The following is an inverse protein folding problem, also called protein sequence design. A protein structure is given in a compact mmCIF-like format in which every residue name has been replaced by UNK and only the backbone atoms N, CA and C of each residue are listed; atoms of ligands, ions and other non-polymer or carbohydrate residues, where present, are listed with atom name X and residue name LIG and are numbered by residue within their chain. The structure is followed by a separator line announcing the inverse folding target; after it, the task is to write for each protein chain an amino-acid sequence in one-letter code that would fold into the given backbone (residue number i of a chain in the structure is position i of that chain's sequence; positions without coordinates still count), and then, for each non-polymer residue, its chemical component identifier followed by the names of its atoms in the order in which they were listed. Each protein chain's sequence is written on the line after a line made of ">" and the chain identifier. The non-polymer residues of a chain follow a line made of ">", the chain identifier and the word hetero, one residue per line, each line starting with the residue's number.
data_IF_985956063044
#
_entry.id   IF_985956063044
#
_cell.length_a   1.000
_cell.length_b   1.000
_cell.length_c   1.000
_cell.angle_alpha   90.00
_cell.angle_beta   90.00
_cell.angle_gamma   90.00
#
_symmetry.space_group_name_H-M   'P 1'
#
loop_
_entity.id
_entity.type
_entity.pdbx_description
1 polymer ?
#
# COMPACT_ATOMS: atom_id res chain seq x y z
N UNK A 1 -38.91 -43.28 -40.95
CA UNK A 1 -39.41 -41.84 -41.68
C UNK A 1 -39.49 -40.80 -40.85
N UNK A 2 -39.41 -39.78 -40.99
CA UNK A 2 -39.31 -38.47 -39.46
C UNK A 2 -37.85 -37.81 -39.52
N UNK A 3 -37.33 -37.24 -40.05
CA UNK A 3 -36.46 -36.58 -39.78
C UNK A 3 -36.67 -34.90 -39.10
N UNK A 4 -36.08 -34.35 -38.41
CA UNK A 4 -36.52 -32.95 -37.86
C UNK A 4 -35.42 -32.81 -36.81
N UNK A 5 -33.90 -32.13 -37.77
CA UNK A 5 -33.62 -30.78 -37.75
C UNK A 5 -32.93 -30.36 -36.01
N UNK A 6 -31.77 -30.19 -36.05
CA UNK A 6 -31.04 -29.60 -34.86
C UNK A 6 -30.60 -28.02 -35.28
N UNK A 7 -31.62 -27.21 -34.47
CA UNK A 7 -31.34 -25.91 -34.57
C UNK A 7 -30.03 -25.16 -34.12
N UNK A 8 -29.17 -24.95 -34.34
CA UNK A 8 -27.79 -24.42 -34.13
C UNK A 8 -28.17 -22.66 -33.48
N UNK A 9 -27.87 -22.44 -32.28
CA UNK A 9 -28.17 -20.85 -31.91
C UNK A 9 -26.83 -20.37 -31.91
N UNK A 10 -26.81 -19.92 -32.57
CA UNK A 10 -25.83 -18.69 -32.75
C UNK A 10 -26.27 -17.42 -31.87
N UNK A 11 -24.90 -17.71 -30.88
CA UNK A 11 -24.89 -16.11 -30.01
C UNK A 11 -24.75 -14.85 -30.73
N UNK A 12 -25.41 -14.05 -31.31
CA UNK A 12 -24.87 -12.61 -31.18
C UNK A 12 -24.57 -11.68 -30.22
N UNK A 13 -23.39 -11.34 -30.40
CA UNK A 13 -22.70 -10.36 -28.98
C UNK A 13 -23.38 -8.90 -29.70
N UNK A 14 -24.02 -8.78 -28.89
CA UNK A 14 -23.94 -6.97 -29.46
C UNK A 14 -23.03 -6.09 -28.82
N UNK A 15 -22.30 -5.84 -29.56
CA UNK A 15 -20.82 -4.61 -29.00
C UNK A 15 -22.00 -3.27 -28.66
N UNK A 16 -21.85 -3.07 -27.04
CA UNK A 16 -23.07 -1.40 -26.93
C UNK A 16 -21.29 -0.75 -26.68
N UNK A 17 -20.87 0.18 -28.16
CA UNK A 17 -20.18 1.47 -27.12
C UNK A 17 -20.74 2.07 -27.10
N UNK A 18 -20.15 2.55 -25.74
CA UNK A 18 -20.62 3.80 -24.81
C UNK A 18 -18.82 3.86 -24.71
N UNK A 19 -18.88 5.38 -25.45
CA UNK A 19 -17.26 6.38 -25.05
C UNK A 19 -18.01 6.98 -23.89
N UNK A 20 -16.79 6.67 -23.16
CA UNK A 20 -16.77 7.66 -21.76
C UNK A 20 -15.16 8.50 -22.33
N UNK A 21 -15.45 9.65 -21.91
CA UNK A 21 -14.18 10.45 -22.44
C UNK A 21 -13.26 10.80 -21.26
N UNK A 22 -12.16 10.44 -21.83
CA UNK A 22 -10.43 10.56 -21.55
C UNK A 22 -10.52 12.04 -20.42
N UNK A 23 -10.74 12.07 -19.17
CA UNK A 23 -10.24 12.73 -18.01
C UNK A 23 -9.11 12.32 -17.38
N UNK A 24 -8.17 13.06 -17.68
CA UNK A 24 -6.45 12.58 -17.24
C UNK A 24 -6.44 12.55 -15.95
N UNK A 25 -6.05 11.66 -15.22
CA UNK A 25 -5.47 11.32 -14.18
C UNK A 25 -3.80 11.37 -14.13
N UNK A 26 -3.93 12.55 -13.84
CA UNK A 26 -2.10 12.64 -13.22
C UNK A 26 -1.69 11.96 -12.38
N UNK A 27 -0.82 11.08 -12.90
CA UNK A 27 0.15 10.38 -11.96
C UNK A 27 1.58 10.52 -11.49
N UNK A 28 0.68 11.41 -10.43
CA UNK A 28 2.33 11.79 -9.40
C UNK A 28 3.43 10.53 -9.22
N UNK A 29 4.22 10.84 -9.98
CA UNK A 29 5.43 10.04 -10.14
C UNK A 29 6.22 10.39 -8.57
N UNK A 30 6.21 9.67 -7.70
CA UNK A 30 7.46 10.02 -7.12
C UNK A 30 8.87 9.35 -6.86
N UNK A 31 9.88 10.30 -7.88
CA UNK A 31 11.21 9.68 -7.65
C UNK A 31 11.88 10.07 -6.46
N UNK A 32 12.19 8.85 -5.83
CA UNK A 32 13.02 8.67 -4.35
C UNK A 32 14.60 8.32 -4.97
N UNK A 33 15.33 9.02 -4.44
CA UNK A 33 16.99 9.20 -5.10
C UNK A 33 17.11 8.57 -3.36
N UNK A 34 17.60 7.58 -3.27
CA UNK A 34 18.86 6.88 -2.03
C UNK A 34 19.96 7.75 -2.33
N UNK A 35 20.10 8.30 -0.82
CA UNK A 35 21.60 8.40 -0.61
C UNK A 35 21.82 7.77 1.00
N UNK A 36 23.14 6.64 1.02
CA UNK A 36 23.45 6.17 2.12
C UNK A 36 24.33 7.11 2.99
N UNK A 37 24.52 7.11 4.53
CA UNK A 37 25.24 7.20 5.41
C UNK A 37 25.08 6.42 6.78
N UNK A 38 25.39 5.77 7.12
CA UNK A 38 27.28 6.44 7.16
C UNK A 38 27.38 5.77 8.70
N UNK A 39 27.46 4.66 9.73
CA UNK A 39 27.68 4.61 11.11
C UNK A 39 28.40 5.05 12.20
N UNK A 40 28.11 6.09 13.10
CA UNK A 40 29.33 6.14 13.86
C UNK A 40 28.43 7.11 15.04
N UNK A 41 29.54 6.20 16.14
CA UNK A 41 29.63 6.58 17.37
C UNK A 41 28.36 7.07 18.73
N UNK A 42 28.20 6.06 19.41
CA UNK A 42 27.76 6.28 20.68
C UNK A 42 28.88 7.23 21.75
N UNK A 43 28.15 8.05 22.16
CA UNK A 43 29.55 8.61 23.02
C UNK A 43 28.03 8.97 24.67
N UNK A 44 28.48 8.12 25.78
CA UNK A 44 27.95 8.45 27.48
C UNK A 44 29.13 9.58 27.90
N UNK A 45 27.94 10.26 28.58
CA UNK A 45 28.68 11.41 29.76
C UNK A 45 27.87 10.89 30.45
N UNK A 46 28.62 10.85 32.09
CA UNK A 46 28.68 10.62 33.80
C UNK A 46 29.22 11.44 34.00
N UNK A 47 28.30 12.15 35.34
CA UNK A 47 28.95 13.09 36.39
C UNK A 47 29.08 14.53 36.12
N UNK A 48 28.98 15.43 36.43
CA UNK A 48 28.72 15.63 38.31
C UNK A 48 27.30 17.04 38.68
N UNK A 49 27.30 16.87 40.02
CA UNK A 49 26.47 17.88 39.94
C UNK A 49 27.15 19.18 40.80
N UNK A 50 25.71 20.61 41.09
CA UNK A 50 26.25 21.28 41.60
C UNK A 50 25.03 22.38 42.03
N UNK A 51 24.34 22.71 42.84
CA UNK A 51 23.34 23.87 43.35
C UNK A 51 23.74 25.00 43.00
N UNK A 52 22.26 25.74 42.23
CA UNK A 52 21.83 26.34 42.08
C UNK A 52 20.66 26.54 41.21
N UNK A 53 19.59 27.59 41.94
CA UNK A 53 18.62 28.04 41.87
C UNK A 53 19.06 28.82 40.25
N UNK A 54 18.12 28.16 39.18
CA UNK A 54 18.07 28.59 38.18
C UNK A 54 16.78 27.82 37.36
N UNK A 55 15.57 27.94 37.43
CA UNK A 55 14.47 27.88 37.10
C UNK A 55 14.42 27.89 35.35
N UNK A 56 14.95 26.69 34.53
CA UNK A 56 14.72 27.17 33.17
C UNK A 56 13.05 27.71 32.86
N UNK A 57 12.91 28.59 32.27
CA UNK A 57 11.41 28.73 31.37
C UNK A 57 11.01 27.90 31.14
N UNK A 58 10.07 26.99 31.64
CA UNK A 58 8.99 26.20 31.38
C UNK A 58 8.10 26.19 30.47
N UNK A 59 8.19 26.77 29.68
CA UNK A 59 7.07 27.53 28.12
C UNK A 59 7.42 26.52 27.54
N UNK A 60 7.90 25.26 27.31
CA UNK A 60 7.23 24.24 26.38
C UNK A 60 5.86 24.11 26.15
N UNK A 61 5.11 24.59 25.37
CA UNK A 61 3.66 24.50 25.17
C UNK A 61 3.92 22.73 25.00
N UNK A 62 3.22 22.32 26.06
CA UNK A 62 2.92 20.99 26.19
C UNK A 62 1.84 20.61 24.70
N UNK A 63 2.03 19.93 23.72
CA UNK A 63 1.29 19.46 23.14
C UNK A 63 -0.13 18.69 23.86
N UNK A 64 -1.49 19.42 23.99
CA UNK A 64 -2.40 18.77 24.35
C UNK A 64 -2.93 18.21 23.36
N UNK A 65 -2.79 16.40 23.27
CA UNK A 65 -3.37 15.38 23.06
C UNK A 65 -4.43 15.11 23.59
N UNK A 66 -5.28 15.08 22.71
CA UNK A 66 -6.81 14.03 23.43
C UNK A 66 -6.55 12.88 23.06
N UNK A 67 -6.96 11.76 24.10
CA UNK A 67 -6.74 10.73 24.37
C UNK A 67 -7.96 9.85 24.27
N UNK A 68 -8.69 9.38 23.63
CA UNK A 68 -9.05 8.25 23.26
C UNK A 68 -8.83 6.58 23.42
N UNK A 69 -9.33 6.09 24.25
CA UNK A 69 -9.32 4.45 24.29
C UNK A 69 -10.53 3.93 24.06
N UNK A 70 -10.21 3.23 22.98
CA UNK A 70 -11.13 1.74 22.89
C UNK A 70 -10.81 0.45 23.58
N UNK A 71 -11.40 -0.07 24.20
CA UNK A 71 -11.16 -1.24 25.42
C UNK A 71 -12.06 -2.17 25.37
N UNK A 72 -12.00 -3.59 25.39
CA UNK A 72 -13.25 -4.05 25.43
C UNK A 72 -12.77 -5.35 26.54
N UNK A 73 -13.36 -6.63 26.92
CA UNK A 73 -13.07 -7.93 27.97
C UNK A 73 -12.29 -8.28 26.79
N UNK A 74 -12.42 -8.76 25.75
CA UNK A 74 -11.95 -9.75 24.37
C UNK A 74 -11.66 -9.24 23.26
N UNK A 75 -10.80 -10.18 22.64
CA UNK A 75 -10.37 -9.16 21.00
C UNK A 75 -11.94 -9.36 20.03
N UNK A 76 -12.71 -10.38 20.44
CA UNK A 76 -14.21 -10.20 19.76
C UNK A 76 -15.10 -9.01 20.34
N UNK A 77 -15.31 -9.13 21.38
CA UNK A 77 -15.55 -7.22 22.05
C UNK A 77 -14.85 -6.13 20.82
N UNK A 78 -13.61 -6.10 21.36
CA UNK A 78 -12.50 -5.05 20.56
C UNK A 78 -13.28 -4.60 19.23
N UNK A 79 -13.15 -6.02 18.08
CA UNK A 79 -13.53 -5.85 16.80
C UNK A 79 -14.90 -5.15 17.10
N UNK A 80 -15.45 -5.80 17.95
CA UNK A 80 -17.27 -5.52 17.63
C UNK A 80 -17.08 -3.72 17.54
N UNK A 81 -15.95 -3.80 19.21
CA UNK A 81 -16.52 -1.87 19.69
C UNK A 81 -15.73 -1.30 17.67
N UNK A 82 -14.76 -1.75 17.63
CA UNK A 82 -14.05 -1.27 16.56
C UNK A 82 -15.14 -0.98 15.23
N UNK A 83 -15.69 -2.15 14.61
CA UNK A 83 -16.77 -2.33 13.85
C UNK A 83 -17.69 -1.19 13.64
N UNK A 84 -18.09 -0.65 15.14
CA UNK A 84 -19.26 0.20 15.26
C UNK A 84 -18.59 1.58 14.96
N UNK A 85 -17.30 1.90 15.22
CA UNK A 85 -16.62 3.10 15.03
C UNK A 85 -16.63 3.50 13.38
N UNK A 86 -16.37 1.84 12.90
CA UNK A 86 -15.99 2.05 11.08
C UNK A 86 -17.16 2.41 10.58
N UNK A 87 -18.09 1.45 10.73
CA UNK A 87 -19.71 1.18 11.02
C UNK A 87 -20.58 1.38 11.79
N UNK A 88 -20.76 2.72 11.95
CA UNK A 88 -22.17 3.36 13.39
C UNK A 88 -23.27 2.17 12.97
N UNK A 89 -24.38 2.19 11.68
CA UNK A 89 -25.13 1.78 11.20
C UNK A 89 -24.81 0.64 10.39
N UNK A 90 -25.38 0.67 9.02
CA UNK A 90 -25.99 -0.50 8.44
C UNK A 90 -23.76 -0.53 7.15
N UNK A 91 -23.76 -1.90 7.12
CA UNK A 91 -22.74 -1.75 6.00
C UNK A 91 -22.80 -2.66 5.06
N UNK A 92 -22.70 -2.40 3.88
CA UNK A 92 -22.69 -2.95 2.87
C UNK A 92 -21.71 -4.49 2.56
N UNK A 93 -20.88 -4.74 3.44
CA UNK A 93 -19.69 -5.71 3.37
C UNK A 93 -19.04 -5.88 5.09
N UNK A 94 -19.03 -6.88 5.40
CA UNK A 94 -18.73 -7.23 6.38
C UNK A 94 -17.21 -8.80 6.51
N UNK A 95 -16.44 -8.21 6.64
CA UNK A 95 -15.38 -9.32 6.61
C UNK A 95 -15.30 -10.41 8.26
N UNK A 96 -15.15 -11.14 8.42
CA UNK A 96 -15.05 -12.05 9.02
C UNK A 96 -14.44 -12.87 9.49
N UNK A 97 -13.12 -13.10 10.11
CA UNK A 97 -11.85 -14.12 10.31
C UNK A 97 -11.70 -14.58 11.58
N UNK A 98 -10.91 -15.48 11.71
CA UNK A 98 -10.72 -16.04 13.11
C UNK A 98 -9.54 -15.01 14.32
N UNK A 99 -10.29 -15.00 15.19
CA UNK A 99 -9.49 -14.46 16.16
C UNK A 99 -8.54 -14.97 16.84
N UNK A 100 -8.44 -16.60 16.66
CA UNK A 100 -7.52 -17.37 17.60
C UNK A 100 -6.68 -17.32 16.36
N UNK A 101 -6.50 -17.58 15.10
CA UNK A 101 -5.46 -17.66 14.24
C UNK A 101 -5.49 -15.98 13.30
N UNK A 102 -3.96 -15.79 13.74
CA UNK A 102 -4.08 -14.20 13.14
C UNK A 102 -3.68 -13.83 11.55
N UNK A 103 -3.13 -15.37 10.81
CA UNK A 103 -2.93 -14.75 9.15
C UNK A 103 -3.53 -14.32 8.40
N UNK A 104 -5.05 -14.90 8.41
CA UNK A 104 -6.41 -14.45 7.71
C UNK A 104 -6.79 -13.60 7.90
N UNK A 105 -6.69 -12.55 9.26
CA UNK A 105 -7.09 -11.52 9.82
C UNK A 105 -6.29 -10.62 9.34
N UNK A 106 -4.88 -10.52 9.18
CA UNK A 106 -4.09 -9.53 8.84
C UNK A 106 -4.21 -9.50 7.46
N UNK A 107 -4.29 -10.09 6.57
CA UNK A 107 -4.29 -9.99 4.91
C UNK A 107 -5.78 -9.59 4.94
N UNK A 108 -6.76 -9.55 5.72
CA UNK A 108 -8.32 -9.61 5.58
C UNK A 108 -8.17 -7.82 6.09
N UNK A 109 -7.31 -7.30 6.83
CA UNK A 109 -7.56 -5.83 7.37
C UNK A 109 -7.99 -4.72 6.26
N UNK A 110 -6.66 -4.54 5.34
CA UNK A 110 -6.09 -3.95 4.07
C UNK A 110 -7.70 -4.21 3.24
N UNK A 111 -7.77 -5.46 2.83
CA UNK A 111 -9.30 -5.68 2.26
C UNK A 111 -10.72 -5.04 2.77
N UNK A 112 -10.74 -5.18 3.66
CA UNK A 112 -11.48 -4.86 4.69
C UNK A 112 -11.76 -3.13 4.73
N UNK A 113 -10.85 -2.10 4.91
CA UNK A 113 -10.93 -1.31 4.53
C UNK A 113 -10.81 -0.25 3.16
N UNK A 114 -9.98 -0.69 1.88
CA UNK A 114 -10.88 -0.92 0.57
C UNK A 114 -12.29 -0.72 0.43
N UNK A 115 -12.90 -1.44 1.24
CA UNK A 115 -14.31 -1.77 0.87
C UNK A 115 -15.12 -1.14 1.94
N UNK A 116 -14.58 -0.43 2.48
CA UNK A 116 -14.79 0.57 3.46
C UNK A 116 -15.92 -0.38 4.52
N UNK A 117 -15.56 -1.54 4.94
CA UNK A 117 -16.02 -2.89 5.69
C UNK A 117 -15.16 -2.72 7.12
N UNK A 118 -16.16 -3.23 8.26
CA UNK A 118 -15.56 -4.11 9.58
C UNK A 118 -15.35 -5.01 9.10
N UNK A 119 -13.54 -5.48 10.11
CA UNK A 119 -13.58 -7.11 10.48
C UNK A 119 -13.65 -7.03 11.75
N UNK A 120 -14.77 -8.24 12.17
CA UNK A 120 -15.11 -8.79 13.01
C UNK A 120 -14.57 -10.33 12.90
N UNK A 121 -14.04 -10.73 14.16
CA UNK A 121 -13.35 -11.99 15.01
C UNK A 121 -14.18 -12.80 15.48
N UNK A 122 -14.35 -13.64 15.06
CA UNK A 122 -14.60 -15.16 15.85
C UNK A 122 -13.74 -16.15 16.19
N UNK A 123 -14.30 -17.16 17.64
CA UNK A 123 -13.32 -18.39 17.61
C UNK A 123 -14.04 -19.33 16.44
N UNK A 124 -12.84 -20.33 16.05
CA UNK A 124 -13.40 -21.25 15.30
C UNK A 124 -15.03 -21.88 15.03
N UNK A 125 -15.32 -22.31 16.31
CA UNK A 125 -16.46 -23.09 16.61
C UNK A 125 -17.56 -22.26 17.19
N UNK A 126 -17.34 -20.99 17.41
CA UNK A 126 -18.90 -20.02 17.70
C UNK A 126 -18.74 -18.84 17.45
N UNK A 127 -20.20 -17.93 17.33
CA UNK A 127 -19.92 -16.62 17.59
C UNK A 127 -20.61 -15.96 18.60
N UNK A 128 -19.65 -15.13 19.17
CA UNK A 128 -19.97 -14.16 20.20
C UNK A 128 -20.84 -13.63 20.41
N UNK A 129 -21.58 -13.02 21.17
CA UNK A 129 -23.24 -12.39 21.52
C UNK A 129 -22.39 -10.50 20.74
N UNK A 130 -21.46 -10.36 21.21
CA UNK A 130 -20.91 -8.81 20.39
C UNK A 130 -20.83 -8.92 18.77
N UNK A 131 -20.65 -10.30 18.48
CA UNK A 131 -20.64 -10.55 17.05
C UNK A 131 -21.74 -10.27 16.55
N UNK A 132 -22.76 -11.37 17.05
CA UNK A 132 -23.47 -11.58 16.78
C UNK A 132 -24.78 -10.23 16.44
N UNK A 133 -24.67 -9.53 17.67
CA UNK A 133 -24.95 -8.03 17.92
C UNK A 133 -24.61 -7.32 16.97
N UNK A 134 -23.14 -7.21 16.19
CA UNK A 134 -22.94 -6.55 15.29
C UNK A 134 -23.77 -7.13 13.56
N UNK A 135 -23.81 -8.07 13.28
CA UNK A 135 -24.14 -8.33 11.77
C UNK A 135 -25.48 -8.35 12.20
N UNK A 136 -26.11 -8.15 13.14
CA UNK A 136 -28.10 -7.64 13.21
C UNK A 136 -27.42 -6.03 12.37
N UNK A 137 -26.72 -5.64 13.56
CA UNK A 137 -26.68 -4.20 13.38
C UNK A 137 -26.41 -3.55 12.05
N UNK A 138 -25.16 -4.25 11.57
CA UNK A 138 -24.82 -3.85 10.00
C UNK A 138 -25.62 -4.09 9.00
N UNK A 139 -26.63 -5.44 9.21
CA UNK A 139 -27.02 -5.66 8.40
C UNK A 139 -26.33 -6.23 7.05
N UNK A 140 -25.62 -6.65 6.74
CA UNK A 140 -24.73 -6.63 5.40
C UNK A 140 -25.32 -7.36 4.51
N UNK A 141 -25.21 -6.67 3.22
CA UNK A 141 -25.08 -7.23 1.92
C UNK A 141 -24.63 -8.68 1.81
N UNK A 142 -23.53 -8.32 1.73
CA UNK A 142 -22.13 -9.29 2.01
C UNK A 142 -21.24 -9.99 3.20
N UNK A 143 -20.90 -10.58 3.51
CA UNK A 143 -20.50 -11.23 4.22
C UNK A 143 -19.53 -12.44 4.13
N UNK A 144 -18.05 -11.52 3.67
CA UNK A 144 -16.95 -12.48 3.44
C UNK A 144 -16.14 -12.89 4.53
N UNK A 145 -16.06 -14.41 5.03
CA UNK A 145 -15.22 -15.38 5.87
C UNK A 145 -14.40 -15.69 5.31
N UNK A 146 -13.11 -15.20 5.80
CA UNK A 146 -11.79 -15.86 5.32
C UNK A 146 -11.00 -16.34 6.26
N UNK A 147 -10.57 -17.86 5.36
CA UNK A 147 -9.46 -18.63 5.75
C UNK A 147 -10.96 -19.92 6.00
N UNK A 148 -10.31 -20.71 5.50
CA UNK A 148 -10.63 -22.51 6.26
C UNK A 148 -11.55 -22.84 6.92
N UNK A 149 -12.61 -24.26 6.82
CA UNK A 149 -13.38 -24.41 7.98
C UNK A 149 -12.95 -24.83 9.18
N UNK A 150 -11.07 -25.04 9.21
CA UNK A 150 -10.54 -25.15 10.86
C UNK A 150 -10.15 -23.61 11.07
N UNK A 151 -10.32 -22.20 10.17
CA UNK A 151 -9.94 -21.29 10.80
C UNK A 151 -11.63 -20.69 11.54
N UNK A 152 -12.66 -20.85 10.76
CA UNK A 152 -14.04 -20.70 10.84
C UNK A 152 -14.42 -21.91 10.28
N UNK A 153 -15.11 -22.51 11.64
CA UNK A 153 -16.16 -23.52 10.92
C UNK A 153 -17.44 -23.15 10.38
N UNK A 154 -17.86 -24.76 9.44
CA UNK A 154 -19.28 -24.43 8.77
C UNK A 154 -20.17 -24.39 9.43
N UNK A 155 -20.62 -24.54 10.89
CA UNK A 155 -21.18 -24.41 11.97
C UNK A 155 -21.57 -22.91 11.92
N UNK A 156 -20.32 -22.26 12.53
CA UNK A 156 -19.79 -20.81 12.30
C UNK A 156 -20.55 -20.21 11.38
N UNK A 157 -20.24 -20.61 9.81
CA UNK A 157 -20.92 -20.20 8.66
C UNK A 157 -22.73 -20.23 8.67
N UNK A 158 -22.85 -21.47 9.37
CA UNK A 158 -24.49 -21.75 9.06
C UNK A 158 -25.05 -20.43 10.10
N UNK A 159 -24.32 -20.74 11.77
CA UNK A 159 -25.22 -19.38 12.58
C UNK A 159 -24.90 -17.98 11.56
N UNK A 160 -23.82 -17.51 11.09
CA UNK A 160 -23.88 -16.13 10.23
C UNK A 160 -24.98 -15.96 9.45
N UNK A 161 -25.18 -17.16 8.45
CA UNK A 161 -26.31 -17.01 7.47
C UNK A 161 -27.24 -16.98 8.20
N UNK A 162 -27.72 -17.35 9.29
CA UNK A 162 -29.47 -17.26 10.38
C UNK A 162 -29.22 -15.65 11.02
N UNK A 163 -28.32 -15.09 11.20
CA UNK A 163 -27.96 -13.81 11.64
C UNK A 163 -28.17 -12.81 10.72
N UNK A 164 -27.54 -12.72 9.60
CA UNK A 164 -27.56 -12.28 8.42
C UNK A 164 -28.56 -12.54 7.12
N UNK A 165 -29.69 -12.99 6.90
CA UNK A 165 -30.44 -13.95 6.20
C UNK A 165 -30.32 -12.90 4.81
N UNK A 166 -30.20 -11.70 5.08
CA UNK A 166 -30.51 -10.76 3.64
C UNK A 166 -28.89 -11.03 3.36
N UNK A 167 -27.73 -11.56 3.49
CA UNK A 167 -26.49 -11.18 3.14
C UNK A 167 -26.16 -12.72 2.13
N UNK A 168 -25.04 -12.51 1.12
CA UNK A 168 -24.43 -13.01 0.24
C UNK A 168 -23.51 -13.60 1.52
N UNK A 169 -23.25 -14.50 2.01
CA UNK A 169 -22.25 -15.27 2.79
C UNK A 169 -21.11 -16.27 2.10
N UNK A 170 -20.25 -15.95 1.29
CA UNK A 170 -18.93 -16.05 0.53
C UNK A 170 -17.71 -16.56 1.68
N UNK A 171 -17.33 -17.60 1.07
CA UNK A 171 -15.76 -18.07 2.08
C UNK A 171 -14.62 -17.82 0.82
N UNK A 172 -13.72 -16.87 1.52
CA UNK A 172 -12.46 -16.96 0.78
C UNK A 172 -11.29 -17.93 1.50
N UNK A 173 -10.83 -19.18 1.02
CA UNK A 173 -10.33 -19.91 1.66
C UNK A 173 -9.19 -20.42 0.54
N UNK A 174 -8.58 -20.90 1.32
CA UNK A 174 -6.74 -21.72 0.18
C UNK A 174 -6.22 -22.95 1.43
N UNK A 175 -5.31 -23.34 0.53
CA UNK A 175 -4.56 -24.62 0.99
C UNK A 175 -3.82 -24.18 2.34
N UNK A 176 -3.15 -22.98 2.23
CA UNK A 176 -2.61 -22.48 3.31
C UNK A 176 -2.90 -21.02 3.76
N UNK A 177 -2.08 -19.96 4.32
CA UNK A 177 -1.85 -18.88 5.10
C UNK A 177 -1.62 -18.02 3.60
N UNK A 178 -0.92 -18.41 2.78
CA UNK A 178 -0.48 -17.51 1.75
C UNK A 178 -1.30 -17.71 0.68
N UNK A 179 -2.22 -19.09 0.35
CA UNK A 179 -3.51 -19.04 -0.36
C UNK A 179 -4.10 -18.39 -0.29
N UNK A 180 -4.58 -18.38 1.11
CA UNK A 180 -5.51 -17.18 1.90
C UNK A 180 -5.52 -15.72 1.20
N UNK A 181 -4.62 -15.53 1.75
CA UNK A 181 -3.97 -14.10 1.19
C UNK A 181 -3.70 -13.54 -0.35
N UNK A 182 -3.40 -14.53 -0.94
CA UNK A 182 -3.65 -14.61 -2.35
C UNK A 182 -4.82 -14.12 -2.87
N UNK A 183 -5.93 -15.28 -2.26
CA UNK A 183 -7.60 -15.02 -2.60
C UNK A 183 -8.39 -13.88 -2.18
N UNK A 184 -7.44 -13.29 -0.87
CA UNK A 184 -8.02 -12.29 -0.52
C UNK A 184 -7.84 -11.05 -1.02
N UNK A 185 -6.66 -10.93 -1.30
CA UNK A 185 -6.23 -9.66 -2.57
C UNK A 185 -6.56 -9.72 -3.93
N UNK A 186 -6.82 -10.51 -4.27
CA UNK A 186 -7.65 -11.29 -5.72
C UNK A 186 -8.92 -10.51 -5.47
N UNK A 187 -10.18 -10.88 -4.31
CA UNK A 187 -10.93 -10.74 -4.35
C UNK A 187 -11.59 -9.04 -4.23
N UNK A 188 -10.02 -8.80 -3.20
CA UNK A 188 -10.37 -6.68 -2.83
C UNK A 188 -10.20 -6.46 -4.04
N UNK A 189 -9.23 -7.05 -4.90
CA UNK A 189 -8.72 -5.86 -5.71
C UNK A 189 -9.15 -6.50 -7.57
N UNK A 190 -9.98 -6.55 -8.02
CA UNK A 190 -10.49 -7.08 -8.75
C UNK A 190 -10.32 -6.48 -10.05
N UNK A 191 -9.59 -5.05 -10.17
CA UNK A 191 -9.36 -4.06 -11.03
C UNK A 191 -7.90 -4.21 -11.13
N UNK A 192 -7.11 -4.63 -10.16
CA UNK A 192 -5.68 -4.50 -9.68
C UNK A 192 -5.04 -3.43 -8.95
N UNK A 193 -3.87 -3.32 -8.36
CA UNK A 193 -3.50 -2.06 -8.36
C UNK A 193 -1.47 -2.01 -8.19
N UNK A 194 -1.31 -0.88 -8.67
CA UNK A 194 -0.02 -0.50 -8.56
C UNK A 194 0.89 -0.84 -7.83
N UNK A 195 0.57 -0.71 -6.55
CA UNK A 195 1.41 -0.94 -5.26
C UNK A 195 0.80 -2.03 -4.52
N UNK A 196 2.05 -3.12 -4.02
CA UNK A 196 1.48 -3.90 -2.71
C UNK A 196 2.71 -3.82 -1.81
N UNK A 197 1.90 -4.45 -0.31
CA UNK A 197 2.80 -4.49 0.88
C UNK A 197 3.02 -6.22 0.95
N UNK A 198 4.48 -6.42 0.58
CA UNK A 198 4.97 -7.90 1.06
C UNK A 198 5.32 -7.88 2.59
N UNK A 199 4.66 -8.65 3.17
CA UNK A 199 5.03 -9.23 4.54
C UNK A 199 5.21 -10.69 4.69
N UNK A 200 6.08 -11.26 5.95
CA UNK A 200 5.89 -12.53 6.05
C UNK A 200 4.62 -12.91 6.44
N UNK A 201 4.68 -14.18 6.58
CA UNK A 201 3.18 -14.68 7.31
C UNK A 201 3.66 -15.58 8.26
N UNK A 202 4.85 -15.89 8.80
CA UNK A 202 5.62 -16.90 9.41
C UNK A 202 5.31 -16.30 10.86
N UNK A 203 5.46 -15.12 10.85
CA UNK A 203 5.30 -14.34 12.34
C UNK A 203 4.49 -12.78 11.64
N UNK A 204 4.02 -12.20 12.70
CA UNK A 204 2.78 -11.35 12.70
C UNK A 204 2.91 -9.67 12.76
N UNK A 205 4.30 -8.97 12.95
CA UNK A 205 4.67 -7.97 13.94
C UNK A 205 4.52 -6.87 12.55
N UNK A 206 5.74 -7.59 11.44
CA UNK A 206 5.78 -6.62 10.75
C UNK A 206 4.82 -6.68 9.62
N UNK A 207 4.03 -7.42 9.05
CA UNK A 207 2.45 -7.85 8.92
C UNK A 207 1.40 -6.64 9.40
N UNK A 208 1.08 -6.92 10.48
CA UNK A 208 0.59 -5.85 11.61
C UNK A 208 0.60 -4.42 11.89
N UNK A 209 1.64 -4.15 11.15
CA UNK A 209 2.30 -2.84 11.42
C UNK A 209 2.15 -2.63 9.37
N UNK A 210 2.43 -3.13 8.87
CA UNK A 210 2.01 -3.38 7.68
C UNK A 210 0.36 -2.85 6.92
N UNK A 211 -0.44 -3.37 7.85
CA UNK A 211 -1.73 -3.49 7.65
C UNK A 211 -2.62 -1.67 7.89
N UNK A 212 -2.33 -1.18 8.70
CA UNK A 212 -2.44 0.43 8.81
C UNK A 212 -2.05 0.98 8.10
N UNK A 213 -0.93 0.75 7.77
CA UNK A 213 -0.41 1.99 6.26
C UNK A 213 -0.75 1.31 5.08
N UNK A 214 -0.79 0.58 5.12
CA UNK A 214 -1.57 -0.41 3.65
C UNK A 214 -2.90 -0.01 3.39
N UNK A 215 -4.01 0.02 4.45
CA UNK A 215 -5.22 0.29 4.40
C UNK A 215 -5.49 1.96 3.94
N UNK A 216 -4.43 2.39 4.44
CA UNK A 216 -4.46 4.39 4.50
C UNK A 216 -4.14 4.53 3.13
N UNK A 217 -2.95 3.94 2.66
CA UNK A 217 -2.69 4.24 0.94
C UNK A 217 -3.47 2.94 0.27
N UNK A 218 -4.18 2.58 0.28
CA UNK A 218 -5.06 1.75 -0.15
C UNK A 218 -4.74 0.24 -0.90
N UNK A 219 -3.56 0.49 -0.68
CA UNK A 219 -3.06 -1.21 -1.29
C UNK A 219 -3.17 -2.42 -0.42
N UNK A 220 -2.59 -3.69 -1.02
CA UNK A 220 -3.09 -5.08 -0.36
C UNK A 220 -1.78 -4.85 0.89
N UNK A 221 -1.85 -5.98 1.75
CA UNK A 221 -0.66 -6.65 2.53
C UNK A 221 -0.48 -7.82 2.02
N UNK A 222 -0.01 -8.70 0.96
CA UNK A 222 0.16 -10.62 0.53
C UNK A 222 1.47 -10.79 1.33
N UNK A 223 0.96 -11.75 1.84
CA UNK A 223 1.99 -12.64 2.70
C UNK A 223 2.40 -13.35 1.79
N UNK A 224 3.69 -13.73 2.33
CA UNK A 224 4.98 -14.67 1.99
C UNK A 224 5.20 -15.46 3.05
N UNK A 225 5.65 -17.06 2.30
CA UNK A 225 6.63 -17.49 3.32
C UNK A 225 7.92 -17.18 3.29
N UNK A 226 7.83 -15.64 4.10
CA UNK A 226 9.28 -14.84 4.03
C UNK A 226 10.94 -15.71 4.14
N UNK A 227 10.57 -16.85 4.63
CA UNK A 227 12.28 -17.48 5.17
C UNK A 227 11.94 -18.48 3.81
N UNK A 228 11.05 -18.89 2.66
CA UNK A 228 11.32 -19.17 1.70
C UNK A 228 13.17 -18.83 0.95
N UNK A 229 13.16 -19.67 -0.14
CA UNK A 229 14.51 -19.25 -1.00
C UNK A 229 13.80 -18.29 -2.02
N UNK A 230 12.99 -18.46 -2.40
CA UNK A 230 12.43 -17.27 -3.57
C UNK A 230 10.76 -17.15 -3.52
N UNK A 231 10.08 -16.22 -3.84
CA UNK A 231 8.79 -16.45 -3.87
C UNK A 231 7.85 -17.67 -4.57
N UNK A 232 7.35 -18.15 -4.23
CA UNK A 232 5.92 -19.06 -5.03
C UNK A 232 5.92 -18.62 -6.50
N UNK A 233 5.46 -19.03 -7.23
CA UNK A 233 4.63 -19.10 -8.49
C UNK A 233 3.33 -18.49 -8.87
N UNK A 234 2.67 -18.96 -7.82
CA UNK A 234 0.64 -18.20 -7.72
C UNK A 234 1.29 -16.93 -6.81
N UNK A 235 2.36 -16.43 -6.31
CA UNK A 235 2.72 -14.81 -6.05
C UNK A 235 3.15 -13.88 -6.96
N UNK A 236 4.06 -14.94 -7.90
CA UNK A 236 4.44 -14.25 -8.84
C UNK A 236 3.63 -13.56 -9.79
N UNK A 237 2.63 -14.88 -10.29
CA UNK A 237 1.44 -14.44 -10.92
C UNK A 237 0.39 -13.53 -10.44
N UNK A 238 0.13 -13.57 -9.29
CA UNK A 238 -0.96 -12.39 -8.99
C UNK A 238 -0.41 -11.24 -8.89
N UNK A 239 0.55 -10.86 -9.10
CA UNK A 239 1.28 -9.65 -8.82
C UNK A 239 1.16 -9.30 -10.20
N UNK A 240 1.77 -9.56 -11.06
CA UNK A 240 1.32 -9.07 -12.50
C UNK A 240 0.35 -9.19 -12.99
N UNK A 241 -1.33 -10.42 -12.11
CA UNK A 241 -2.29 -10.12 -12.68
C UNK A 241 -2.81 -8.66 -12.12
N UNK A 242 -2.62 -8.27 -10.91
CA UNK A 242 -2.63 -6.85 -10.49
C UNK A 242 -2.28 -5.92 -10.93
N UNK A 243 -0.82 -5.87 -11.64
CA UNK A 243 -0.72 -4.97 -12.52
C UNK A 243 0.33 -4.07 -11.42
N UNK A 244 0.66 -4.60 -10.57
CA UNK A 244 1.73 -4.46 -9.19
C UNK A 244 3.34 -4.19 -9.30
N UNK A 245 3.75 -2.97 -9.84
CA UNK A 245 4.84 -2.87 -10.13
C UNK A 245 5.74 -1.85 -9.24
N UNK A 246 5.07 -1.30 -7.92
CA UNK A 246 5.59 -0.90 -6.68
C UNK A 246 5.35 -1.84 -6.00
N UNK A 247 6.56 -3.03 -5.30
CA UNK A 247 6.41 -3.67 -4.68
C UNK A 247 7.46 -2.63 -3.51
N UNK A 248 6.52 -2.74 -2.11
CA UNK A 248 7.45 -2.49 -0.77
C UNK A 248 7.45 -3.85 0.13
N UNK A 249 8.58 -4.54 0.52
CA UNK A 249 8.96 -5.21 1.49
C UNK A 249 8.75 -4.54 2.96
N UNK A 250 8.02 -5.23 3.85
CA UNK A 250 8.24 -4.99 4.95
C UNK A 250 8.74 -5.98 5.90
N UNK A 251 9.75 -5.56 6.32
CA UNK A 251 10.98 -6.85 7.40
C UNK A 251 12.22 -6.22 6.39
N UNK A 252 12.96 -7.17 7.37
CA UNK A 252 14.92 -6.99 7.24
C UNK A 252 14.87 -8.81 6.62
N UNK A 253 15.55 -8.74 5.95
CA UNK A 253 16.44 -10.31 5.39
C UNK A 253 15.54 -11.01 6.24
N UNK A 254 15.97 -11.23 7.22
CA UNK A 254 15.51 -12.19 8.15
C UNK A 254 13.97 -12.81 8.20
N UNK A 255 13.09 -11.63 8.13
CA UNK A 255 11.40 -11.98 8.00
C UNK A 255 11.49 -12.26 6.64
N UNK A 256 11.76 -11.90 5.44
CA UNK A 256 11.67 -11.77 3.76
C UNK A 256 13.02 -11.60 3.30
N UNK A 257 13.33 -13.16 2.80
CA UNK A 257 14.77 -13.36 2.06
C UNK A 257 14.57 -12.36 1.04
N UNK A 258 16.32 -12.15 0.76
CA UNK A 258 16.75 -11.52 -0.44
C UNK A 258 16.15 -12.34 -1.95
N UNK A 259 15.95 -13.36 -1.65
CA UNK A 259 15.57 -14.29 -2.95
C UNK A 259 14.29 -14.05 -3.00
N UNK A 260 13.48 -13.80 -2.44
CA UNK A 260 12.14 -13.25 -2.32
C UNK A 260 12.23 -12.07 -2.91
N UNK A 261 12.80 -11.16 -2.50
CA UNK A 261 12.81 -9.92 -3.19
C UNK A 261 13.51 -9.76 -4.63
N UNK A 262 14.55 -10.53 -5.03
CA UNK A 262 14.73 -11.12 -6.37
C UNK A 262 14.05 -11.32 -6.99
N UNK A 263 13.23 -12.38 -6.93
CA UNK A 263 11.84 -12.71 -7.50
C UNK A 263 10.87 -12.04 -8.18
N UNK A 264 10.20 -10.97 -7.15
CA UNK A 264 9.30 -10.38 -6.78
C UNK A 264 9.58 -9.13 -8.04
N UNK A 265 10.90 -8.71 -8.02
CA UNK A 265 11.51 -7.54 -8.74
C UNK A 265 13.20 -7.33 -9.45
N UNK A 266 13.46 -8.16 -10.46
CA UNK A 266 14.43 -8.80 -10.88
C UNK A 266 15.45 -7.13 -10.81
N UNK A 267 14.54 -6.48 -11.31
CA UNK A 267 15.12 -4.91 -11.27
C UNK A 267 15.23 -4.19 -9.87
N UNK A 268 15.66 -4.45 -8.79
CA UNK A 268 15.96 -3.91 -8.01
C UNK A 268 15.09 -2.82 -7.18
N UNK A 269 13.92 -2.56 -8.01
CA UNK A 269 13.14 -1.25 -7.25
C UNK A 269 12.34 -1.45 -6.35
N UNK A 270 12.01 -2.71 -5.47
CA UNK A 270 12.16 -2.83 -4.13
C UNK A 270 11.92 -1.78 -3.36
N UNK A 271 11.74 -0.90 -2.27
CA UNK A 271 11.19 -0.56 -1.10
C UNK A 271 11.74 -1.09 -0.10
N UNK A 272 12.65 -1.67 0.33
CA UNK A 272 12.45 -2.43 1.90
C UNK A 272 12.07 -1.56 3.12
N UNK A 273 11.67 -1.73 3.80
CA UNK A 273 11.20 -1.15 4.83
C UNK A 273 12.23 -1.95 6.54
N UNK A 274 12.71 -1.92 7.08
CA UNK A 274 13.70 -2.73 7.54
C UNK A 274 13.85 -1.92 9.65
N UNK A 275 13.72 -2.45 10.29
CA UNK A 275 14.32 -2.08 11.25
C UNK A 275 14.80 -3.26 12.50
N UNK A 276 15.66 -2.67 13.39
CA UNK A 276 16.72 -3.49 14.25
C UNK A 276 15.37 -4.34 15.25
N UNK A 277 14.28 -3.64 14.98
CA UNK A 277 13.07 -4.73 15.65
C UNK A 277 11.47 -4.25 14.88
N UNK A 278 11.10 -5.05 15.80
CA UNK A 278 9.22 -4.60 15.48
C UNK A 278 9.06 -3.36 15.30
N UNK A 279 9.58 -2.57 16.88
CA UNK A 279 8.96 -0.97 16.75
C UNK A 279 9.58 -0.44 15.91
N UNK A 280 10.71 -0.32 15.52
CA UNK A 280 11.37 0.53 14.50
C UNK A 280 10.95 -0.09 12.63
N UNK A 281 10.74 -0.78 12.17
CA UNK A 281 9.92 -1.58 11.72
C UNK A 281 8.45 -0.57 11.47
N UNK A 282 7.59 -0.32 12.51
CA UNK A 282 6.78 -0.07 12.73
C UNK A 282 6.75 1.81 12.59
N UNK A 283 7.84 2.74 12.92
CA UNK A 283 8.11 3.80 12.72
C UNK A 283 8.50 4.11 11.57
N UNK A 284 9.25 3.06 10.99
CA UNK A 284 10.10 3.59 9.83
C UNK A 284 8.91 3.44 8.41
N UNK A 285 7.64 2.50 8.69
CA UNK A 285 6.74 2.21 7.92
C UNK A 285 5.91 3.25 7.74
N UNK A 286 5.34 3.64 8.98
CA UNK A 286 4.68 5.44 9.83
C UNK A 286 5.28 6.28 9.11
N UNK A 287 6.12 6.74 8.92
CA UNK A 287 6.94 7.92 7.71
C UNK A 287 6.92 7.56 6.16
N UNK A 288 5.70 6.16 5.93
CA UNK A 288 5.50 6.00 4.25
C UNK A 288 4.11 6.84 4.35
N UNK A 289 2.86 7.00 5.20
CA UNK A 289 1.84 7.88 4.95
C UNK A 289 1.99 9.03 5.48
N UNK A 290 2.68 10.19 6.02
CA UNK A 290 3.03 10.98 6.86
C UNK A 290 3.53 11.79 5.01
N UNK A 291 2.98 13.25 4.35
CA UNK A 291 3.16 13.99 4.28
C UNK A 291 3.94 14.48 4.68
N UNK A 292 5.43 14.47 4.62
CA UNK A 292 6.40 14.47 4.95
C UNK A 292 6.95 16.32 4.47
N UNK A 293 5.86 17.18 5.66
CA UNK A 293 6.78 18.79 5.38
C UNK A 293 8.21 18.48 5.81
N UNK A 294 9.09 17.62 5.25
CA UNK A 294 10.54 18.17 4.96
C UNK A 294 10.67 19.23 4.16
N UNK A 295 10.57 20.48 4.86
CA UNK A 295 11.25 21.36 4.24
C UNK A 295 12.09 21.50 4.36
N UNK A 296 13.00 21.15 2.57
CA UNK A 296 14.33 20.97 2.24
C UNK A 296 14.61 22.42 2.95
N UNK A 297 15.30 22.28 4.17
CA UNK A 297 16.54 23.44 4.44
C UNK A 297 17.83 22.79 3.76
N UNK A 298 17.74 22.82 2.76
CA UNK A 298 19.24 22.98 2.07
C UNK A 298 20.11 24.24 3.07
N UNK A 299 21.37 24.09 3.07
CA UNK A 299 22.40 24.77 3.54
C UNK A 299 22.15 25.52 2.38
N UNK A 300 21.70 27.06 2.64
CA UNK A 300 22.07 27.51 1.64
C UNK A 300 24.08 27.63 1.58
N UNK A 301 24.60 27.28 0.79
CA UNK A 301 25.85 27.56 0.37
C UNK A 301 26.38 29.08 0.41
N UNK A 302 27.12 29.15 1.55
CA UNK A 302 27.65 30.19 2.17
C UNK A 302 28.59 31.38 1.09
N UNK A 303 28.10 31.36 -0.47
CA UNK A 303 28.99 32.16 -1.14
C UNK A 303 29.31 33.51 -0.73
N UNK A 304 31.08 33.46 -0.01
CA UNK A 304 31.82 34.48 0.35
C UNK A 304 31.80 34.80 -0.96
N UNK A 305 31.53 36.49 -0.88
CA UNK A 305 31.84 37.18 -1.93
C UNK A 305 33.44 37.09 -2.19
N UNK A 306 34.67 37.07 -2.86
CA UNK A 306 35.60 37.50 -3.14
C UNK A 306 35.29 38.35 -4.24
N UNK A 307 35.54 39.67 -4.44
CA UNK A 307 35.50 40.80 -5.77
C UNK A 307 36.95 40.64 -5.80
N UNK A 308 36.81 40.57 -7.12
CA UNK A 308 38.09 40.89 -7.51
C UNK A 308 37.68 41.44 -9.29
N UNK A 309 37.80 42.53 -9.64
CA UNK A 309 37.40 42.91 -10.90
C UNK A 309 38.39 42.26 -12.12
N UNK A 310 37.98 41.35 -12.80
CA UNK A 310 38.17 41.62 -14.39
C UNK A 310 37.46 41.89 -15.43
N UNK A 311 38.30 43.37 -15.72
CA UNK A 311 38.39 44.47 -17.19
C UNK A 311 37.48 43.46 -18.40
N UNK A 312 36.31 43.52 -18.90
CA UNK A 312 36.60 43.01 -19.88
C UNK A 312 36.15 44.61 -21.22
N UNK A 313 37.46 44.49 -22.05
CA UNK A 313 37.47 44.92 -23.25
C UNK A 313 36.23 44.98 -24.24
N UNK A 314 35.47 45.68 -24.92
CA UNK A 314 34.75 45.36 -26.35
C UNK A 314 35.30 45.79 -27.27
N UNK A 315 34.67 44.34 -27.93
CA UNK A 315 34.89 44.87 -29.95
C UNK A 315 33.60 45.48 -30.13
N UNK A 316 33.48 46.08 -31.61
CA UNK A 316 32.79 46.88 -32.31
C UNK A 316 31.46 46.62 -33.06
N UNK A 317 31.13 47.61 -33.26
CA UNK A 317 29.79 47.03 -34.22
C UNK A 317 29.70 46.37 -35.46
N UNK A 318 28.48 45.67 -35.89
CA UNK A 318 28.16 45.12 -36.99
C UNK A 318 28.44 45.42 -38.27
N UNK A 319 27.91 44.94 -39.16
CA UNK A 319 27.03 45.13 -40.05
C UNK A 319 25.64 44.36 -40.53
N UNK A 320 24.39 44.51 -40.43
CA UNK A 320 23.11 43.54 -41.02
C UNK A 320 23.32 42.94 -42.13
N UNK A 321 22.15 42.11 -42.30
CA UNK A 321 21.60 41.09 -43.40
C UNK A 321 20.40 40.99 -43.01
N UNK A 322 19.25 42.26 -43.86
CA UNK A 322 17.93 42.70 -44.01
C UNK A 322 17.38 41.63 -45.07
N UNK A 323 16.93 40.71 -45.23
CA UNK A 323 15.63 40.30 -46.23
C UNK A 323 14.84 39.30 -45.51
N UNK A 324 13.77 39.46 -45.26
CA UNK A 324 12.42 38.46 -45.51
C UNK A 324 11.21 38.79 -44.36
N UNK A 325 10.63 39.76 -44.72
CA UNK A 325 9.19 39.71 -43.91
C UNK A 325 8.30 39.32 -45.12
N UNK A 326 7.06 38.75 -44.44
CA UNK A 326 6.63 37.91 -44.98
C UNK A 326 5.63 37.82 -46.33
N UNK A 327 5.42 36.34 -46.12
CA UNK A 327 3.88 35.83 -46.89
C UNK A 327 3.45 34.26 -46.68
N UNK A 328 2.69 34.29 -46.72
CA UNK A 328 2.06 33.04 -45.80
C UNK A 328 2.10 31.94 -46.47
N UNK A 329 2.17 30.55 -45.63
CA UNK A 329 1.52 29.28 -45.81
C UNK A 329 2.52 28.64 -46.75
N UNK A 330 2.64 27.32 -46.48
CA UNK A 330 3.87 26.28 -45.70
C UNK A 330 4.58 25.19 -46.86
N UNK A 331 5.39 24.30 -46.75
CA UNK A 331 6.09 23.84 -47.43
C UNK A 331 7.42 24.24 -48.34
N UNK A 332 8.48 24.38 -47.57
CA UNK A 332 9.74 24.40 -48.68
C UNK A 332 10.90 25.19 -47.69
N UNK A 333 11.53 24.44 -46.75
CA UNK A 333 12.96 24.65 -45.77
C UNK A 333 13.37 23.97 -45.21
N UNK A 334 13.42 22.93 -46.08
CA UNK A 334 14.06 21.45 -45.67
C UNK A 334 15.69 21.37 -46.59
N UNK A 335 16.78 21.98 -45.69
CA UNK A 335 17.99 21.28 -45.86
C UNK A 335 19.26 22.39 -45.69
N UNK A 336 19.70 22.31 -44.55
CA UNK A 336 21.27 22.84 -44.26
C UNK A 336 21.53 21.37 -42.89
N UNK A 337 22.17 20.58 -43.86
CA UNK A 337 22.95 19.52 -42.94
C UNK A 337 23.62 18.65 -43.86
N UNK A 338 25.15 19.06 -44.51
CA UNK A 338 26.10 17.79 -43.43
C UNK A 338 27.41 18.19 -42.97
N UNK A 339 27.70 17.25 -41.51
CA UNK A 339 28.28 15.95 -42.23
C UNK A 339 28.89 15.17 -40.35
N UNK A 340 28.93 13.84 -41.00
CA UNK A 340 29.61 13.12 -40.54
C UNK A 340 31.25 12.90 -40.66
N UNK A 341 31.83 12.84 -39.73
CA UNK A 341 33.21 12.40 -40.16
C UNK A 341 33.47 10.89 -39.10
N UNK A 342 33.79 9.75 -40.07
CA UNK A 342 33.94 8.68 -39.53
C UNK A 342 35.49 8.21 -39.80
N UNK A 343 36.26 7.66 -38.85
CA UNK A 343 37.16 7.07 -38.46
C UNK A 343 38.86 7.13 -38.90
N UNK A 344 39.40 7.53 -38.00
CA UNK A 344 40.96 6.43 -37.90
C UNK A 344 41.09 6.51 -36.03
#
# INVERSE_FOLDING_TARGET
>A
MGVQTTASARHRTSRVRRGIRSGGIAAFIVAIVATSLGSGGIAQASGVGGDASDDPPSSGSELSVSVSRISAADRYDLAAEIGKRVSPGASNVVYLASGASFPDALSAGPAASVNFAPLLLVPPDSVPASVAASLTRLDPLVVKVIGGPASVSDAVVATVRTLAPHALVSRISGSDRYAVSRAVVADAYPDGVTGVMVATGRDFPDALSAGAVAGAVRVPVLLVDGGAAFADGPTVTLLRDLNAFIVTIVGGPTSVSDGIQSTINPGGGVLRVTGANRYEVSLNLAGFDAPTTRRSTWPRARTTPTRSPVVFSRPRRTPQCSSCRRIASPRACSRCSPAKARRT
#
